data_IF_181638020070
#
_entry.id   IF_181638020070
#
_cell.length_a   1.000
_cell.length_b   1.000
_cell.length_c   1.000
_cell.angle_alpha   90.00
_cell.angle_beta   90.00
_cell.angle_gamma   90.00
#
_symmetry.space_group_name_H-M   'P 1'
#
loop_
_entity.id
_entity.type
_entity.pdbx_description
1 polymer ?
#
# COMPACT_ATOMS: atom_id res chain seq x y z
N UNK A 1 31.53 -1.44 -3.69
CA UNK A 1 30.16 -2.19 -3.39
C UNK A 1 29.37 -2.17 -2.94
N UNK A 2 27.98 -2.06 -3.89
CA UNK A 2 26.86 -1.34 -3.45
C UNK A 2 25.90 -3.14 -3.50
N UNK A 3 25.73 -4.02 -2.31
CA UNK A 3 24.63 -4.98 -2.16
C UNK A 3 23.22 -4.51 -2.85
N UNK A 4 22.97 -5.08 -3.74
CA UNK A 4 21.54 -5.11 -4.50
C UNK A 4 20.74 -5.36 -3.16
N UNK A 5 19.92 -4.89 -3.15
CA UNK A 5 18.84 -5.45 -1.66
C UNK A 5 17.96 -6.20 -2.74
N UNK A 6 17.84 -7.52 -3.24
CA UNK A 6 16.94 -8.47 -3.85
C UNK A 6 16.10 -8.61 -3.19
N UNK A 7 15.12 -7.98 -1.37
CA UNK A 7 13.98 -7.99 -0.83
C UNK A 7 13.06 -7.01 -1.49
N UNK A 8 13.05 -6.32 -1.91
CA UNK A 8 12.54 -5.02 -2.04
C UNK A 8 11.30 -5.15 -3.53
N UNK A 9 11.31 -6.58 -3.94
CA UNK A 9 10.38 -6.32 -5.23
C UNK A 9 8.77 -6.70 -5.18
N UNK A 10 8.39 -7.05 -3.93
CA UNK A 10 7.02 -7.29 -3.82
C UNK A 10 5.77 -5.78 -3.43
N UNK A 11 5.65 -5.80 -4.41
CA UNK A 11 4.76 -4.84 -4.79
C UNK A 11 3.40 -5.24 -4.43
N UNK A 12 2.74 -6.37 -3.69
CA UNK A 12 1.69 -6.58 -2.88
C UNK A 12 1.39 -6.14 -1.83
N UNK A 13 2.48 -5.56 -1.44
CA UNK A 13 2.22 -4.64 0.30
C UNK A 13 1.91 -3.62 0.24
N UNK A 14 1.57 -2.61 -1.20
CA UNK A 14 0.61 -1.73 -0.61
C UNK A 14 -0.91 -2.00 -0.80
N UNK A 15 -1.49 -1.58 0.23
CA UNK A 15 -2.71 -1.75 0.34
C UNK A 15 -3.77 -0.80 -0.74
N UNK A 16 -4.33 -1.57 -1.80
CA UNK A 16 -5.03 -0.50 -2.46
C UNK A 16 -6.29 -0.25 -2.01
N UNK A 17 -6.43 1.00 -1.62
CA UNK A 17 -7.86 1.61 -1.53
C UNK A 17 -8.79 1.17 -2.54
N UNK A 18 -9.54 0.36 -2.06
CA UNK A 18 -10.84 0.45 -2.81
C UNK A 18 -11.75 1.60 -2.67
N UNK A 19 -12.18 2.11 -3.74
CA UNK A 19 -12.92 3.70 -3.53
C UNK A 19 -14.49 2.98 -2.97
N UNK A 20 -14.35 1.99 -2.64
CA UNK A 20 -15.51 1.95 -1.84
C UNK A 20 -16.14 2.10 -0.33
N UNK A 21 -15.30 2.76 0.11
CA UNK A 21 -14.99 3.75 1.18
C UNK A 21 -15.01 5.45 1.34
N UNK A 22 -15.64 5.65 0.01
CA UNK A 22 -15.83 7.13 -0.17
C UNK A 22 -17.21 6.98 0.32
N UNK A 23 -17.61 7.88 1.65
CA UNK A 23 -18.73 8.03 1.18
C UNK A 23 -19.54 8.63 0.79
N UNK A 24 -20.55 7.57 -0.14
CA UNK A 24 -21.87 8.26 -1.23
C UNK A 24 -22.24 9.76 -0.80
N UNK A 25 -21.62 10.23 -1.86
CA UNK A 25 -22.41 11.78 -2.19
C UNK A 25 -24.06 11.91 -1.97
N UNK A 26 -24.37 12.87 -0.90
CA UNK A 26 -25.91 13.12 -1.02
C UNK A 26 -26.73 13.40 -2.52
N UNK A 27 -27.74 12.30 -2.62
CA UNK A 27 -28.35 11.97 -3.85
C UNK A 27 -28.17 13.07 -4.75
N UNK A 28 -27.38 12.92 -5.51
CA UNK A 28 -27.18 13.43 -7.03
C UNK A 28 -28.49 12.78 -7.99
N UNK A 29 -29.63 13.43 -8.63
CA UNK A 29 -30.21 12.90 -9.41
C UNK A 29 -29.43 11.58 -10.16
N UNK A 30 -30.35 10.61 -10.33
CA UNK A 30 -29.93 9.38 -10.94
C UNK A 30 -29.59 9.90 -12.42
N UNK A 31 -28.65 10.26 -12.49
CA UNK A 31 -27.84 10.12 -14.33
C UNK A 31 -27.74 8.57 -14.88
N UNK A 32 -28.24 7.73 -14.61
CA UNK A 32 -27.76 6.75 -14.79
C UNK A 32 -25.74 6.17 -14.53
N UNK A 33 -25.67 7.25 -13.96
CA UNK A 33 -23.58 6.80 -14.00
C UNK A 33 -23.67 5.61 -12.89
N UNK A 34 -24.66 5.45 -12.13
CA UNK A 34 -24.46 4.98 -10.69
C UNK A 34 -25.06 3.26 -10.95
N UNK A 35 -25.59 3.25 -11.87
CA UNK A 35 -25.98 1.54 -12.58
C UNK A 35 -25.29 1.21 -13.13
N UNK A 36 -24.75 2.08 -14.35
CA UNK A 36 -23.53 1.69 -15.06
C UNK A 36 -21.82 0.94 -14.20
N UNK A 37 -21.82 2.00 -13.18
CA UNK A 37 -20.71 1.52 -12.40
C UNK A 37 -21.14 0.49 -11.57
N UNK A 38 -22.42 0.54 -10.85
CA UNK A 38 -22.53 -0.77 -10.04
C UNK A 38 -22.04 -2.20 -11.20
N UNK A 39 -22.38 -2.14 -12.28
CA UNK A 39 -22.12 -3.82 -13.18
C UNK A 39 -20.92 -3.83 -13.16
N UNK A 40 -19.98 -1.87 -13.39
CA UNK A 40 -18.67 -2.55 -13.51
C UNK A 40 -17.59 -3.10 -12.66
N UNK A 41 -18.18 -2.34 -11.55
CA UNK A 41 -17.85 -3.20 -10.20
C UNK A 41 -17.88 -4.71 -9.83
N UNK A 42 -19.34 -4.72 -10.12
CA UNK A 42 -19.75 -6.50 -9.80
C UNK A 42 -19.01 -7.49 -10.69
N UNK A 43 -18.59 -6.65 -12.22
CA UNK A 43 -17.48 -7.87 -12.92
C UNK A 43 -15.95 -7.58 -12.43
N UNK A 44 -15.92 -6.75 -11.53
CA UNK A 44 -14.49 -6.59 -11.34
C UNK A 44 -14.43 -7.63 -9.92
N UNK A 45 -15.53 -7.24 -8.80
CA UNK A 45 -15.78 -8.57 -8.24
C UNK A 45 -15.53 -9.91 -8.43
N UNK A 46 -16.53 -10.30 -9.48
CA UNK A 46 -16.30 -11.59 -10.39
C UNK A 46 -14.94 -11.64 -10.69
N UNK A 47 -13.81 -10.99 -10.63
CA UNK A 47 -12.32 -11.17 -11.37
C UNK A 47 -12.56 -11.45 -12.79
N UNK A 48 -13.55 -10.61 -13.38
CA UNK A 48 -13.82 -10.76 -14.91
C UNK A 48 -13.24 -9.32 -15.61
N UNK A 49 -12.14 -9.44 -15.62
CA UNK A 49 -10.90 -8.29 -15.79
C UNK A 49 -11.49 -7.30 -17.34
N UNK A 50 -11.53 -8.73 -18.21
CA UNK A 50 -12.14 -8.27 -19.70
C UNK A 50 -13.24 -7.35 -19.50
N UNK A 51 -14.10 -7.81 -18.96
CA UNK A 51 -15.77 -7.36 -19.51
C UNK A 51 -15.93 -6.06 -18.02
N UNK A 52 -15.08 -5.85 -17.17
CA UNK A 52 -14.88 -5.16 -15.95
C UNK A 52 -14.22 -3.58 -16.82
N UNK A 53 -13.25 -4.47 -17.32
CA UNK A 53 -12.44 -3.17 -18.11
C UNK A 53 -13.73 -2.26 -19.30
N UNK A 54 -13.94 -3.12 -19.96
CA UNK A 54 -14.71 -2.67 -21.44
C UNK A 54 -16.52 -1.70 -20.73
N UNK A 55 -16.66 -2.18 -19.47
CA UNK A 55 -17.53 -1.70 -18.58
C UNK A 55 -17.15 -0.27 -18.18
N UNK A 56 -16.35 -0.22 -17.59
CA UNK A 56 -15.70 1.54 -17.10
C UNK A 56 -15.55 2.07 -18.44
N UNK A 57 -15.10 1.88 -19.48
CA UNK A 57 -14.96 2.04 -20.38
C UNK A 57 -16.02 2.99 -21.08
N UNK A 58 -17.24 1.99 -21.00
CA UNK A 58 -18.56 2.88 -21.27
C UNK A 58 -18.41 3.37 -20.56
N UNK A 59 -18.78 3.47 -19.46
CA UNK A 59 -19.18 4.62 -18.71
C UNK A 59 -18.59 5.62 -18.37
N UNK A 60 -16.84 5.30 -19.10
CA UNK A 60 -16.35 6.55 -19.22
C UNK A 60 -16.55 7.55 -20.55
N UNK A 61 -16.77 6.82 -21.05
CA UNK A 61 -17.51 7.40 -22.58
C UNK A 61 -18.67 8.49 -22.49
N UNK A 62 -19.74 7.61 -21.88
CA UNK A 62 -21.05 8.73 -21.42
C UNK A 62 -20.24 9.92 -20.05
N UNK A 63 -19.70 9.41 -19.12
CA UNK A 63 -19.62 10.47 -18.05
C UNK A 63 -17.64 10.79 -17.67
N UNK A 64 -17.39 11.51 -19.12
CA UNK A 64 -15.35 11.07 -18.81
C UNK A 64 -15.13 11.54 -17.35
N UNK A 65 -15.57 12.66 -16.75
CA UNK A 65 -14.91 12.88 -15.47
C UNK A 65 -15.49 11.92 -14.20
N UNK A 66 -16.18 10.65 -14.18
CA UNK A 66 -16.48 10.04 -12.93
C UNK A 66 -14.85 9.36 -12.55
N UNK A 67 -14.38 9.67 -11.39
CA UNK A 67 -13.44 9.64 -11.17
C UNK A 67 -12.96 8.40 -10.48
N UNK A 68 -14.35 7.74 -9.65
CA UNK A 68 -14.21 6.56 -9.01
C UNK A 68 -14.21 5.45 -9.98
N UNK A 69 -14.64 5.68 -10.98
CA UNK A 69 -14.81 4.85 -12.44
C UNK A 69 -13.20 4.80 -12.94
N UNK A 70 -12.50 6.29 -13.34
CA UNK A 70 -11.08 5.83 -13.45
C UNK A 70 -10.42 5.39 -12.52
N UNK A 71 -10.51 5.41 -11.35
CA UNK A 71 -9.58 5.29 -10.20
C UNK A 71 -9.41 3.65 -10.43
N UNK A 72 -10.60 2.89 -10.26
CA UNK A 72 -11.35 1.62 -10.53
C UNK A 72 -10.81 1.04 -11.83
N UNK A 73 -10.71 1.85 -13.03
CA UNK A 73 -10.46 1.18 -14.25
C UNK A 73 -8.58 1.20 -14.50
N UNK A 74 -7.77 2.38 -13.38
CA UNK A 74 -6.79 2.40 -13.46
C UNK A 74 -6.18 1.01 -12.50
N UNK A 75 -6.63 0.71 -11.50
CA UNK A 75 -6.15 -0.36 -10.89
C UNK A 75 -6.00 -1.74 -11.83
N UNK A 76 -7.01 -1.89 -12.43
CA UNK A 76 -7.32 -3.34 -13.67
C UNK A 76 -6.60 -2.68 -14.33
N UNK A 77 -6.06 -1.93 -14.68
CA UNK A 77 -5.30 -1.62 -15.92
C UNK A 77 -3.82 -1.88 -14.92
N UNK A 78 -3.18 -2.01 -14.03
CA UNK A 78 -2.28 -2.00 -13.34
C UNK A 78 -1.92 -3.62 -12.80
N UNK A 79 -3.35 -4.28 -12.68
CA UNK A 79 -3.42 -5.79 -12.47
C UNK A 79 -2.81 -6.28 -13.71
N UNK A 80 -3.47 -5.79 -14.86
CA UNK A 80 -2.97 -6.53 -16.21
C UNK A 80 -1.61 -6.24 -16.44
N UNK A 81 -0.99 -5.10 -16.11
CA UNK A 81 0.24 -4.90 -16.62
C UNK A 81 0.66 -3.82 -17.37
N UNK A 82 -0.61 -3.20 -17.95
CA UNK A 82 -0.83 -1.93 -18.62
C UNK A 82 -0.40 -0.39 -17.51
N UNK A 83 0.62 0.01 -16.99
CA UNK A 83 1.36 0.51 -16.28
C UNK A 83 0.58 1.86 -16.96
N UNK A 84 1.08 2.14 -18.37
CA UNK A 84 1.05 3.55 -19.02
C UNK A 84 -0.68 3.72 -18.45
N UNK A 85 -1.41 3.05 -19.00
CA UNK A 85 -2.98 3.27 -18.82
C UNK A 85 -3.23 3.43 -17.61
N UNK A 86 -2.73 2.63 -16.53
CA UNK A 86 -3.25 3.22 -15.19
C UNK A 86 -2.33 4.39 -14.65
N UNK A 87 -1.08 4.65 -15.47
CA UNK A 87 -1.35 6.37 -15.12
C UNK A 87 -1.91 7.56 -15.10
N UNK A 88 -2.04 7.27 -16.89
CA UNK A 88 -3.17 8.22 -17.56
C UNK A 88 -4.58 8.04 -17.10
N UNK A 89 -5.20 7.46 -16.68
CA UNK A 89 -6.29 7.40 -15.91
C UNK A 89 -6.39 8.07 -14.44
N UNK A 90 -4.64 7.70 -13.71
CA UNK A 90 -4.99 7.81 -12.28
C UNK A 90 -4.78 9.92 -12.27
N UNK A 91 -4.19 10.24 -13.94
CA UNK A 91 -3.65 11.53 -13.79
C UNK A 91 -5.31 12.21 -14.34
N UNK A 92 -5.87 11.37 -15.52
CA UNK A 92 -7.30 12.56 -15.93
C UNK A 92 -8.19 12.40 -15.04
N UNK A 93 -7.76 11.17 -13.20
CA UNK A 93 -9.00 11.46 -12.17
C UNK A 93 -8.57 12.72 -11.38
N UNK A 94 -6.98 12.78 -11.18
CA UNK A 94 -6.55 14.08 -10.61
C UNK A 94 -6.73 15.50 -11.43
N UNK A 95 -6.85 15.03 -12.80
CA UNK A 95 -7.54 16.67 -12.95
C UNK A 95 -8.93 16.98 -12.41
N UNK A 96 -9.70 16.35 -12.83
CA UNK A 96 -11.03 16.25 -12.18
C UNK A 96 -11.15 16.68 -10.46
N UNK A 97 -10.64 15.98 -9.54
CA UNK A 97 -10.55 16.03 -8.49
C UNK A 97 -9.03 16.07 -7.72
N UNK A 98 -8.61 16.95 -7.81
CA UNK A 98 -6.78 16.79 -7.51
C UNK A 98 -6.74 16.52 -5.93
N UNK A 99 -7.55 16.83 -5.24
CA UNK A 99 -7.36 16.42 -3.66
C UNK A 99 -8.28 15.13 -3.35
N UNK A 100 -8.15 14.28 -4.36
CA UNK A 100 -9.03 13.26 -4.21
C UNK A 100 -8.21 11.88 -3.36
N UNK A 101 -8.04 11.68 -2.24
CA UNK A 101 -7.51 10.94 -1.41
C UNK A 101 -6.84 9.63 -1.70
N UNK A 102 -7.97 8.55 -2.42
CA UNK A 102 -8.23 7.44 -2.80
C UNK A 102 -7.20 6.88 -3.96
N UNK A 103 -7.31 8.52 -4.88
CA UNK A 103 -6.12 8.45 -6.50
C UNK A 103 -4.78 8.74 -6.05
N UNK A 104 -4.98 9.66 -5.47
CA UNK A 104 -3.35 10.12 -4.78
C UNK A 104 -2.84 8.88 -3.84
N UNK A 105 -3.30 8.18 -3.17
CA UNK A 105 -2.81 6.83 -2.60
C UNK A 105 -2.44 5.61 -3.94
N UNK A 106 -3.56 5.72 -4.47
CA UNK A 106 -3.38 4.52 -5.34
C UNK A 106 -1.97 4.55 -6.35
N UNK A 107 -2.19 5.96 -6.88
CA UNK A 107 -1.37 6.54 -8.27
C UNK A 107 0.10 6.43 -7.07
N UNK A 108 0.59 7.03 -6.08
CA UNK A 108 2.02 7.17 -5.22
C UNK A 108 2.45 5.35 -5.35
N UNK A 109 1.11 4.70 -4.81
CA UNK A 109 1.56 2.86 -4.98
C UNK A 109 2.25 2.67 -5.66
N UNK A 110 1.44 2.72 -7.54
CA UNK A 110 2.20 2.58 -8.65
C UNK A 110 3.35 3.21 -9.44
N UNK A 111 3.18 4.77 -8.71
CA UNK A 111 5.08 5.32 -8.34
C UNK A 111 5.86 4.98 -7.72
N UNK A 112 5.42 4.34 -6.57
CA UNK A 112 6.80 3.66 -5.68
C UNK A 112 7.17 2.21 -6.54
N UNK A 113 6.35 1.47 -6.86
CA UNK A 113 6.53 0.06 -7.85
C UNK A 113 7.40 0.43 -8.92
N UNK A 114 7.08 1.77 -9.43
CA UNK A 114 7.83 2.12 -10.87
C UNK A 114 9.45 3.24 -10.26
N UNK A 115 9.90 3.03 -9.14
CA UNK A 115 10.91 3.90 -8.66
C UNK A 115 11.10 4.70 -8.63
N UNK A 116 9.86 5.77 -8.37
CA UNK A 116 9.35 7.77 -8.79
C UNK A 116 9.07 8.15 -7.39
N UNK A 117 10.06 7.46 -6.39
CA UNK A 117 9.67 7.74 -5.47
C UNK A 117 9.04 9.23 -5.00
N UNK A 118 10.15 9.93 -5.54
CA UNK A 118 9.44 11.56 -5.11
C UNK A 118 8.55 12.18 -5.45
N UNK A 119 8.06 11.43 -7.03
CA UNK A 119 6.27 11.65 -7.37
C UNK A 119 5.48 11.09 -6.49
N UNK A 120 5.65 9.72 -5.92
CA UNK A 120 4.86 9.18 -4.82
C UNK A 120 4.64 9.70 -3.68
N UNK A 121 6.08 10.56 -3.00
CA UNK A 121 6.18 10.88 -1.82
C UNK A 121 5.07 11.98 -1.94
N UNK A 122 5.16 12.97 -3.30
CA UNK A 122 4.32 14.29 -3.11
C UNK A 122 2.63 13.75 -3.61
N UNK A 123 2.41 12.76 -3.72
CA UNK A 123 1.05 12.46 -3.81
C UNK A 123 0.55 11.93 -2.15
N UNK A 124 1.86 11.05 -1.74
CA UNK A 124 1.01 10.77 -0.53
C UNK A 124 1.13 12.11 0.98
N UNK A 125 2.06 12.95 0.47
CA UNK A 125 1.98 14.24 1.35
C UNK A 125 0.75 15.24 0.94
N UNK A 126 0.28 14.98 0.06
CA UNK A 126 -0.79 15.76 -0.72
C UNK A 126 -2.33 14.99 0.01
N UNK A 127 -2.01 13.65 -0.07
CA UNK A 127 -3.70 12.53 0.28
C UNK A 127 -3.44 13.11 1.78
N UNK A 128 -2.08 13.10 2.95
CA UNK A 128 -2.40 13.84 3.96
C UNK A 128 -2.32 14.78 4.35
N UNK A 129 -2.15 16.32 4.10
CA UNK A 129 -2.94 17.21 4.02
C UNK A 129 -4.65 17.43 3.51
N UNK A 130 -4.94 16.65 2.89
CA UNK A 130 -6.94 16.67 3.00
C UNK A 130 -7.31 15.80 4.08
N UNK A 131 -6.17 14.67 4.29
CA UNK A 131 -6.92 13.69 5.27
C UNK A 131 -6.04 13.12 5.96
N UNK A 132 -5.49 13.84 7.31
CA UNK A 132 -4.12 13.64 8.26
C UNK A 132 -4.45 12.48 9.11
N UNK A 133 -5.85 11.73 9.30
CA UNK A 133 -5.98 11.01 10.17
C UNK A 133 -5.92 9.26 8.89
N UNK A 134 -5.73 9.31 7.61
CA UNK A 134 -5.75 8.34 7.08
C UNK A 134 -4.59 7.61 7.45
N UNK A 135 -5.09 6.32 7.93
CA UNK A 135 -3.82 5.74 7.92
C UNK A 135 -2.86 4.72 7.35
N UNK A 136 -3.27 4.32 6.31
CA UNK A 136 -3.09 3.86 4.94
C UNK A 136 -2.03 4.68 4.32
N UNK A 137 -2.66 5.81 3.81
CA UNK A 137 -1.34 7.19 3.42
C UNK A 137 -0.10 7.09 4.29
N UNK A 138 -0.29 7.03 5.71
CA UNK A 138 0.53 7.27 6.42
C UNK A 138 1.77 5.93 6.32
N UNK A 139 1.16 4.72 6.55
CA UNK A 139 1.92 3.70 6.21
C UNK A 139 2.30 3.47 4.47
N UNK A 140 1.93 3.83 3.35
CA UNK A 140 2.58 4.37 2.19
C UNK A 140 3.67 5.00 2.34
N UNK A 141 3.80 6.06 2.96
CA UNK A 141 4.46 6.92 2.75
C UNK A 141 6.00 6.40 3.71
N UNK A 142 5.74 6.14 5.16
CA UNK A 142 6.74 4.93 5.68
C UNK A 142 7.59 4.13 4.67
N UNK A 143 6.37 3.46 3.59
CA UNK A 143 7.10 2.25 2.90
C UNK A 143 8.26 3.03 2.20
N UNK A 144 7.19 3.89 1.46
CA UNK A 144 8.22 4.75 0.27
C UNK A 144 9.80 5.35 0.90
N UNK A 145 9.39 5.71 2.09
CA UNK A 145 11.08 6.24 2.72
C UNK A 145 11.63 4.99 3.05
N UNK A 146 11.24 3.82 3.46
CA UNK A 146 11.97 2.75 3.77
C UNK A 146 12.52 1.95 2.33
N UNK A 147 12.05 1.82 1.12
CA UNK A 147 12.42 1.64 0.03
C UNK A 147 13.54 2.83 -0.38
N UNK A 148 13.59 4.16 -0.13
CA UNK A 148 14.54 4.70 -0.60
C UNK A 148 15.38 4.74 -0.12
N UNK A 149 15.56 3.63 1.11
CA UNK A 149 16.69 3.60 2.03
C UNK A 149 16.67 5.02 3.23
N UNK A 150 15.66 5.83 3.41
CA UNK A 150 15.06 6.40 4.27
C UNK A 150 15.28 6.31 5.66
N UNK A 151 15.78 5.27 6.15
CA UNK A 151 15.55 4.61 7.48
C UNK A 151 14.77 5.70 8.46
N UNK A 152 15.26 6.34 8.96
CA UNK A 152 15.17 7.49 10.17
C UNK A 152 13.71 7.91 9.64
N UNK A 153 13.81 8.60 8.80
CA UNK A 153 12.46 9.41 8.46
C UNK A 153 10.96 8.63 7.93
N UNK A 154 11.15 7.38 7.81
CA UNK A 154 10.16 6.19 7.65
C UNK A 154 9.61 6.39 8.92
N UNK A 155 10.46 6.22 10.20
CA UNK A 155 9.90 6.04 11.53
C UNK A 155 8.70 6.59 11.86
N UNK A 156 8.88 7.94 12.01
CA UNK A 156 7.27 9.03 11.94
C UNK A 156 6.18 8.72 11.75
N UNK A 157 6.12 8.67 9.96
CA UNK A 157 4.45 8.14 9.68
C UNK A 157 4.59 6.83 9.76
N UNK A 158 5.51 5.65 9.86
CA UNK A 158 5.08 4.27 10.80
C UNK A 158 4.63 3.95 12.06
N UNK A 159 4.98 4.91 12.48
CA UNK A 159 4.21 5.46 13.71
C UNK A 159 2.98 5.61 13.50
N UNK A 160 2.72 6.84 12.92
CA UNK A 160 1.22 7.43 12.60
C UNK A 160 0.53 6.51 12.73
N UNK A 161 1.17 5.99 11.47
CA UNK A 161 0.05 4.48 11.08
C UNK A 161 -0.73 3.61 12.32
N UNK A 162 0.62 3.45 12.60
CA UNK A 162 0.20 2.14 13.68
C UNK A 162 -1.02 3.02 15.31
N UNK A 163 -0.18 3.85 15.48
CA UNK A 163 -1.83 5.06 16.22
C UNK A 163 -2.93 5.16 16.16
N UNK A 164 -3.19 5.08 14.39
CA UNK A 164 -4.39 5.17 13.71
C UNK A 164 -5.01 4.10 14.09
N UNK A 165 -4.38 2.76 13.52
CA UNK A 165 -4.53 1.91 12.90
C UNK A 165 -3.72 0.69 13.60
N UNK A 166 -3.72 0.51 14.87
CA UNK A 166 -3.10 -0.83 15.63
C UNK A 166 -2.95 -2.07 14.90
N UNK A 167 -3.63 -2.53 14.48
CA UNK A 167 -3.54 -3.80 14.03
C UNK A 167 -3.33 -4.14 12.39
N UNK A 168 -2.78 -3.09 11.62
CA UNK A 168 -2.25 -2.41 10.55
C UNK A 168 -0.61 -3.74 10.53
N UNK A 169 -0.22 -4.89 10.39
CA UNK A 169 0.94 -5.75 10.59
C UNK A 169 1.78 -4.89 9.68
N UNK A 170 1.58 -4.54 8.11
CA UNK A 170 2.48 -3.98 7.97
C UNK A 170 3.46 -2.73 8.36
N UNK A 171 2.33 -2.10 8.92
CA UNK A 171 3.50 -0.77 9.61
C UNK A 171 3.98 -0.88 10.88
N UNK A 172 4.04 -2.12 11.34
CA UNK A 172 4.61 -2.61 12.15
C UNK A 172 6.06 -3.66 11.63
N UNK A 173 5.85 -4.36 11.10
CA UNK A 173 7.14 -5.24 10.00
C UNK A 173 7.88 -3.93 9.54
N UNK A 174 7.61 -3.00 9.13
CA UNK A 174 8.15 -1.97 8.21
C UNK A 174 9.16 -0.98 9.35
N UNK A 175 8.08 -0.69 10.51
CA UNK A 175 9.04 -0.07 11.42
C UNK A 175 10.24 -0.93 12.14
N UNK A 176 9.79 -2.26 12.41
CA UNK A 176 10.59 -3.00 12.50
C UNK A 176 12.24 -2.79 11.47
N UNK A 177 11.87 -2.94 10.44
CA UNK A 177 12.98 -2.78 9.08
C UNK A 177 13.56 -1.25 9.57
N UNK A 178 12.92 -0.39 9.57
CA UNK A 178 13.52 1.27 10.35
C UNK A 178 14.24 1.22 10.95
N UNK A 179 14.08 0.63 12.19
CA UNK A 179 14.66 0.57 13.33
C UNK A 179 15.80 -0.34 13.56
N UNK A 180 15.83 -1.28 13.12
CA UNK A 180 17.37 -2.26 12.32
C UNK A 180 17.98 -1.79 11.96
N UNK A 181 18.05 -1.16 10.56
CA UNK A 181 18.62 0.05 10.35
C UNK A 181 18.96 1.38 10.54
N UNK A 182 18.44 2.06 11.64
CA UNK A 182 18.68 2.44 12.43
C UNK A 182 19.88 2.56 13.94
N UNK A 183 19.90 1.00 14.06
CA UNK A 183 20.41 0.50 14.75
C UNK A 183 19.77 0.24 16.59
N UNK A 184 18.42 1.11 16.39
CA UNK A 184 17.50 0.51 17.68
C UNK A 184 16.88 -0.39 17.92
N UNK A 185 17.59 -1.83 17.99
CA UNK A 185 17.42 -2.94 18.40
C UNK A 185 16.72 -3.33 19.34
N UNK A 186 16.61 -3.07 20.20
CA UNK A 186 15.18 -3.15 21.07
C UNK A 186 14.03 -2.93 20.64
N UNK A 187 13.68 -1.43 19.61
CA UNK A 187 12.60 -0.87 19.15
C UNK A 187 12.22 -1.89 17.89
N UNK A 188 13.39 -2.22 16.95
CA UNK A 188 13.48 -3.43 16.56
C UNK A 188 12.61 -4.71 16.43
N UNK A 189 13.37 -5.16 17.81
CA UNK A 189 12.33 -6.65 17.94
C UNK A 189 11.03 -6.55 18.49
N UNK A 190 10.76 -5.29 19.38
CA UNK A 190 9.08 -4.99 19.79
C UNK A 190 8.36 -4.72 18.76
N UNK A 191 8.66 -4.42 17.25
CA UNK A 191 7.89 -4.16 16.05
C UNK A 191 7.71 -5.34 15.54
N UNK A 192 8.72 -5.94 15.43
CA UNK A 192 9.08 -7.49 14.60
C UNK A 192 7.83 -8.32 15.43
N UNK A 193 8.08 -8.47 17.01
CA UNK A 193 7.30 -9.18 17.42
C UNK A 193 5.85 -8.80 17.36
N UNK A 194 5.50 -7.64 17.61
CA UNK A 194 4.12 -7.10 17.01
C UNK A 194 3.36 -7.49 15.64
N UNK A 195 4.18 -7.97 15.12
CA UNK A 195 4.25 -7.50 13.33
C UNK A 195 3.47 -9.48 13.19
N UNK A 196 4.50 -10.12 13.60
CA UNK A 196 4.10 -11.67 13.96
C UNK A 196 3.03 -12.21 14.59
N UNK A 197 2.99 -10.87 15.80
CA UNK A 197 1.45 -11.42 16.52
C UNK A 197 0.55 -11.47 16.00
N UNK A 198 0.44 -10.34 15.03
CA UNK A 198 -1.01 -9.80 13.98
C UNK A 198 -0.90 -10.61 13.30
N UNK A 199 0.20 -11.57 12.69
CA UNK A 199 -0.08 -12.08 11.11
C UNK A 199 0.50 -13.22 11.75
N UNK A 200 0.35 -14.29 12.27
CA UNK A 200 1.49 -15.40 12.45
C UNK A 200 1.72 -16.13 11.41
N UNK A 201 1.46 -16.09 10.39
CA UNK A 201 1.51 -16.65 9.08
C UNK A 201 2.88 -15.69 8.46
N UNK A 202 3.35 -14.48 8.77
CA UNK A 202 4.03 -13.80 8.16
C UNK A 202 5.52 -14.02 8.39
N UNK A 203 6.51 -15.36 7.97
CA UNK A 203 7.76 -15.27 8.15
C UNK A 203 8.66 -14.34 7.86
N UNK A 204 8.44 -13.35 7.62
CA UNK A 204 9.39 -12.18 7.09
C UNK A 204 9.58 -11.69 8.41
N UNK A 205 8.33 -11.82 9.25
CA UNK A 205 8.48 -10.78 10.48
C UNK A 205 9.50 -11.58 11.65
N UNK A 206 9.27 -13.12 11.21
CA UNK A 206 9.60 -14.14 12.33
C UNK A 206 11.41 -13.78 11.95
N UNK A 207 11.87 -14.06 10.60
CA UNK A 207 12.69 -13.72 10.20
C UNK A 207 13.30 -12.52 10.62
N UNK A 208 12.64 -11.20 10.29
CA UNK A 208 13.44 -10.05 11.58
C UNK A 208 13.62 -10.48 12.88
N UNK A 209 12.86 -11.01 13.58
CA UNK A 209 13.37 -11.26 15.21
C UNK A 209 14.49 -11.95 15.17
N UNK A 210 14.54 -12.91 14.60
CA UNK A 210 16.07 -14.03 14.26
C UNK A 210 16.96 -12.74 13.85
N UNK A 211 16.85 -12.11 12.72
CA UNK A 211 18.60 -11.13 12.61
C UNK A 211 18.55 -10.10 13.56
N UNK A 212 17.61 -9.96 14.50
CA UNK A 212 17.83 -8.71 15.65
C UNK A 212 18.09 -9.94 17.09
N UNK A 213 17.94 -10.95 17.23
CA UNK A 213 18.20 -11.74 18.28
C UNK A 213 19.66 -11.82 18.16
N UNK A 214 20.48 -12.34 16.62
CA UNK A 214 21.34 -12.24 16.60
C UNK A 214 22.22 -10.92 16.98
N UNK A 215 22.18 -10.14 16.46
CA UNK A 215 22.75 -8.84 16.68
C UNK A 215 22.71 -8.31 18.02
N UNK A 216 21.72 -9.03 19.10
CA UNK A 216 21.88 -8.32 20.44
C UNK A 216 22.36 -9.87 20.92
N UNK A 217 23.22 -10.53 20.37
CA UNK A 217 24.01 -11.83 20.81
C UNK A 217 23.00 -12.64 21.43
N UNK A 218 21.92 -12.82 21.01
CA UNK A 218 20.94 -14.18 21.70
C UNK A 218 20.71 -15.02 20.21
N UNK A 219 21.57 -16.00 20.21
CA UNK A 219 21.83 -16.87 18.97
C UNK A 219 20.92 -18.02 19.00
N UNK A 220 20.80 -18.31 20.42
CA UNK A 220 20.08 -19.89 20.83
C UNK A 220 18.43 -19.18 20.74
N UNK A 221 17.71 -18.06 21.25
CA UNK A 221 16.77 -17.64 20.39
C UNK A 221 16.41 -17.28 19.02
N UNK A 222 17.17 -16.74 18.66
CA UNK A 222 17.44 -16.47 17.38
C UNK A 222 17.50 -17.99 16.17
N UNK A 223 17.92 -18.77 16.77
CA UNK A 223 18.05 -20.05 15.64
C UNK A 223 16.09 -20.82 15.84
N UNK A 224 15.56 -20.09 17.10
CA UNK A 224 14.10 -20.76 17.12
C UNK A 224 13.35 -20.03 16.21
N UNK A 225 13.49 -18.28 16.54
CA UNK A 225 12.79 -17.63 15.18
C UNK A 225 13.14 -18.14 13.72
N UNK A 226 14.32 -18.37 13.56
CA UNK A 226 14.63 -18.65 11.89
C UNK A 226 13.91 -20.37 11.62
N UNK A 227 13.52 -20.86 12.95
CA UNK A 227 12.75 -22.26 12.54
C UNK A 227 11.35 -21.98 12.62
N UNK A 228 10.94 -21.19 13.00
CA UNK A 228 9.99 -20.64 12.94
C UNK A 228 9.39 -20.08 11.57
N UNK A 229 10.22 -19.42 11.66
CA UNK A 229 10.25 -18.39 9.81
C UNK A 229 10.18 -19.69 8.94
N UNK A 230 11.15 -20.48 8.56
CA UNK A 230 11.46 -21.51 7.72
C UNK A 230 9.98 -22.83 7.92
N UNK A 231 9.32 -22.67 8.76
CA UNK A 231 8.11 -23.50 9.31
C UNK A 231 6.67 -22.95 8.44
N UNK A 232 6.66 -21.53 8.66
CA UNK A 232 5.41 -20.68 8.17
C UNK A 232 5.73 -20.63 6.46
N UNK A 233 6.91 -20.21 5.75
CA UNK A 233 6.87 -20.67 4.82
C UNK A 233 6.99 -21.71 3.73
N UNK A 234 7.19 -22.55 4.31
CA UNK A 234 6.81 -23.88 4.07
C UNK A 234 5.37 -24.56 4.01
N UNK A 235 4.76 -23.82 4.73
CA UNK A 235 2.79 -23.82 4.67
C UNK A 235 2.28 -23.04 3.51
#
# INVERSE_FOLDING_TARGET
MTEQNPQLEDTSMFPATDGANDPLPTALPDDGSGAMFAVAREHSEKNEIPAAVAAYRQLLTRFPTHVRARNNLALLLEKKGDVDGALLEFNTALEAEPDNVSVLCNRAALLSAKLKYDAAEADLRRALRVDERNAEAWLSLGIVFCRRGRWREAVEPLSRAIELDPVTTGAHYYLGEAYNHVDNLPAALAAYEQASALAPGNWRAQKGIGIILDRMGRPAEASLAYQRARETQRR
#
